data_IF_863281953121
#
_entry.id   IF_863281953121
#
_cell.length_a   1.000
_cell.length_b   1.000
_cell.length_c   1.000
_cell.angle_alpha   90.00
_cell.angle_beta   90.00
_cell.angle_gamma   90.00
#
_symmetry.space_group_name_H-M   'P 1'
#
loop_
_entity.id
_entity.type
_entity.pdbx_description
1 polymer ?
#
# COMPACT_ATOMS: atom_id res chain seq x y z
N UNK A 1 50.23 -12.20 2.88
CA UNK A 1 49.40 -13.14 2.67
C UNK A 1 50.00 -14.27 1.82
N UNK A 2 49.77 -14.98 2.04
CA UNK A 2 50.32 -16.75 1.02
C UNK A 2 49.13 -16.53 0.61
N UNK A 3 49.28 -17.56 -0.87
CA UNK A 3 47.73 -17.93 -1.64
C UNK A 3 46.98 -18.65 -1.12
N UNK A 4 47.40 -19.50 -0.02
CA UNK A 4 46.19 -20.14 0.61
C UNK A 4 45.48 -19.52 1.17
N UNK A 5 46.02 -18.53 2.00
CA UNK A 5 45.08 -17.51 2.92
C UNK A 5 44.27 -16.69 1.80
N UNK A 6 44.87 -16.26 0.33
CA UNK A 6 44.09 -15.48 -0.44
C UNK A 6 42.88 -16.29 -0.63
N UNK A 7 43.38 -17.96 -0.90
CA UNK A 7 42.05 -18.75 -1.48
C UNK A 7 41.12 -18.90 -0.11
N UNK A 8 41.45 -19.08 0.91
CA UNK A 8 40.43 -19.02 1.86
C UNK A 8 39.57 -17.69 1.92
N UNK A 9 40.24 -16.42 2.13
CA UNK A 9 39.29 -15.68 1.70
C UNK A 9 38.50 -15.78 0.85
N UNK A 10 38.81 -15.71 -0.34
CA UNK A 10 37.73 -15.82 -1.32
C UNK A 10 36.62 -16.61 -1.41
N UNK A 11 37.11 -17.91 -0.70
CA UNK A 11 36.22 -18.70 -0.33
C UNK A 11 34.70 -18.66 0.47
N UNK A 12 35.94 -17.94 1.51
CA UNK A 12 34.81 -17.81 2.63
C UNK A 12 33.92 -16.36 2.17
N UNK A 13 34.39 -15.13 1.47
CA UNK A 13 33.38 -14.26 0.69
C UNK A 13 32.68 -14.88 0.00
N UNK A 14 32.82 -15.82 -0.77
CA UNK A 14 32.02 -16.16 -1.41
C UNK A 14 30.99 -17.34 -0.78
N UNK A 15 30.68 -17.69 0.40
CA UNK A 15 29.81 -18.02 1.47
C UNK A 15 28.99 -17.21 1.58
N UNK A 16 29.40 -15.97 2.42
CA UNK A 16 29.04 -14.99 2.93
C UNK A 16 28.10 -14.47 1.66
N UNK A 17 28.41 -14.15 0.60
CA UNK A 17 27.57 -13.52 -0.41
C UNK A 17 26.51 -14.59 -0.92
N UNK A 18 26.57 -15.94 -0.20
CA UNK A 18 25.84 -16.75 -1.39
C UNK A 18 24.59 -16.47 0.11
N UNK A 19 24.89 -16.77 1.46
CA UNK A 19 24.28 -16.62 2.46
C UNK A 19 23.25 -15.02 2.73
N UNK A 20 23.98 -14.27 1.89
CA UNK A 20 23.34 -12.84 1.81
C UNK A 20 22.22 -13.03 0.77
N UNK A 21 22.45 -13.54 -0.37
CA UNK A 21 21.83 -13.58 -1.51
C UNK A 21 20.34 -14.65 -1.07
N UNK A 22 20.85 -15.62 -0.48
CA UNK A 22 19.63 -16.55 -0.08
C UNK A 22 18.44 -16.23 1.21
N UNK A 23 19.57 -14.83 2.06
CA UNK A 23 18.20 -14.35 2.89
C UNK A 23 17.19 -13.29 2.30
N UNK A 24 18.07 -12.65 1.13
CA UNK A 24 17.58 -11.75 0.54
C UNK A 24 16.27 -11.83 -0.63
N UNK A 25 16.66 -13.64 -0.75
CA UNK A 25 15.47 -13.93 -1.49
C UNK A 25 13.99 -14.34 -1.09
N UNK A 26 14.52 -15.17 0.03
CA UNK A 26 13.36 -15.47 1.21
C UNK A 26 12.84 -14.51 1.72
N UNK A 27 13.56 -13.34 2.23
CA UNK A 27 12.79 -11.84 2.35
C UNK A 27 11.66 -11.81 1.36
N UNK A 28 12.18 -11.07 0.22
CA UNK A 28 11.14 -10.78 -1.06
C UNK A 28 10.14 -11.98 -1.59
N UNK A 29 10.54 -13.27 -1.61
CA UNK A 29 9.62 -14.02 -1.14
C UNK A 29 8.58 -14.15 -0.62
N UNK A 30 8.26 -13.69 0.88
CA UNK A 30 8.02 -14.00 2.20
C UNK A 30 7.05 -12.13 1.85
N UNK A 31 7.45 -11.06 1.55
CA UNK A 31 7.36 -10.05 1.19
C UNK A 31 6.13 -10.31 0.21
N UNK A 32 6.48 -11.10 -0.68
CA UNK A 32 5.42 -10.75 -1.75
C UNK A 32 4.00 -11.77 -1.93
N UNK A 33 4.76 -12.91 -0.28
CA UNK A 33 3.37 -13.69 -0.13
C UNK A 33 2.21 -12.57 0.55
N UNK A 34 2.84 -11.86 1.90
CA UNK A 34 1.95 -10.84 2.47
C UNK A 34 1.45 -9.80 1.54
N UNK A 35 1.90 -9.40 0.94
CA UNK A 35 1.20 -8.39 0.04
C UNK A 35 0.21 -9.16 -1.34
N UNK A 36 0.64 -10.23 -1.36
CA UNK A 36 -0.50 -10.88 -2.59
C UNK A 36 -1.65 -10.85 -1.31
N UNK A 37 -1.41 -11.80 -0.29
CA UNK A 37 -2.67 -12.23 0.61
C UNK A 37 -3.36 -10.93 1.44
N UNK A 38 -2.47 -9.69 1.95
CA UNK A 38 -3.52 -8.43 1.50
C UNK A 38 -4.25 -7.93 0.97
N UNK A 39 -3.61 -8.01 -0.11
CA UNK A 39 -4.45 -7.70 -1.52
C UNK A 39 -5.69 -8.26 -1.32
N UNK A 40 -6.02 -9.50 -1.32
CA UNK A 40 -6.71 -10.39 -1.46
C UNK A 40 -7.62 -9.86 -0.18
N UNK A 41 -7.54 -10.06 1.26
CA UNK A 41 -8.48 -9.43 2.15
C UNK A 41 -8.80 -8.31 1.61
N UNK A 42 -8.35 -7.28 1.64
CA UNK A 42 -8.90 -5.86 1.03
C UNK A 42 -9.55 -5.82 0.06
N UNK A 43 -9.49 -6.44 -0.89
CA UNK A 43 -10.65 -6.79 -2.09
C UNK A 43 -11.77 -7.60 -1.54
N UNK A 44 -11.26 -8.85 -0.72
CA UNK A 44 -13.05 -9.33 -0.33
C UNK A 44 -13.79 -8.51 0.54
N UNK A 45 -12.87 -7.59 1.77
CA UNK A 45 -13.67 -6.85 2.09
C UNK A 45 -14.63 -5.94 1.89
N UNK A 46 -14.00 -5.36 0.90
CA UNK A 46 -14.27 -3.86 0.11
C UNK A 46 -15.41 -4.40 -1.18
N UNK A 47 -15.46 -5.49 -1.38
CA UNK A 47 -15.85 -5.80 -2.35
C UNK A 47 -17.52 -6.87 -1.55
N UNK A 48 -17.46 -6.63 -0.62
CA UNK A 48 -18.97 -6.95 0.24
C UNK A 48 -19.40 -5.95 0.83
N UNK A 49 -18.83 -4.95 0.44
CA UNK A 49 -19.67 -3.41 0.68
C UNK A 49 -20.60 -2.85 -0.08
N UNK A 50 -21.70 -2.70 -0.85
CA UNK A 50 -21.97 -2.23 -1.89
C UNK A 50 -21.84 -0.58 -1.88
N UNK A 51 -21.35 -0.16 -2.58
CA UNK A 51 -21.27 1.40 -3.15
C UNK A 51 -22.50 2.11 -3.08
N UNK A 52 -22.81 2.75 -1.68
CA UNK A 52 -23.72 3.74 -1.23
C UNK A 52 -23.85 5.09 -2.84
N UNK A 53 -25.09 6.23 -3.17
CA UNK A 53 -25.08 6.51 -3.39
C UNK A 53 -23.90 8.10 -3.14
N UNK A 54 -24.01 7.73 -1.64
CA UNK A 54 -23.04 8.65 -0.86
C UNK A 54 -21.82 8.01 -0.30
N UNK A 55 -20.93 8.95 -1.53
CA UNK A 55 -18.89 8.73 -1.04
C UNK A 55 -18.88 8.62 0.60
N UNK A 56 -19.03 9.62 0.93
CA UNK A 56 -19.26 9.75 2.87
C UNK A 56 -19.27 8.28 3.37
N UNK A 57 -20.79 7.84 3.37
CA UNK A 57 -21.29 7.02 3.97
C UNK A 57 -20.29 5.58 3.73
N UNK A 58 -19.80 5.40 2.40
CA UNK A 58 -19.65 4.28 2.00
C UNK A 58 -18.18 4.42 2.18
N UNK A 59 -17.93 5.51 2.55
CA UNK A 59 -16.17 5.47 3.01
C UNK A 59 -16.11 5.35 4.11
N UNK A 60 -17.16 5.73 5.15
CA UNK A 60 -17.12 5.63 6.59
C UNK A 60 -17.35 4.10 7.05
N UNK A 61 -18.15 3.61 6.73
CA UNK A 61 -18.52 2.05 6.56
C UNK A 61 -17.29 1.59 6.66
N UNK A 62 -16.48 1.62 4.89
CA UNK A 62 -15.41 0.93 4.88
C UNK A 62 -14.40 0.97 6.13
N UNK A 63 -14.38 2.34 6.41
CA UNK A 63 -12.93 2.83 7.35
C UNK A 63 -13.06 1.45 8.64
N UNK A 64 -14.43 1.73 9.30
CA UNK A 64 -14.94 0.81 10.08
C UNK A 64 -14.31 -0.66 10.04
N UNK A 65 -14.33 -1.06 8.78
CA UNK A 65 -14.01 -2.33 8.36
C UNK A 65 -13.01 -2.41 7.97
N UNK A 66 -12.26 -1.20 7.78
CA UNK A 66 -10.65 -1.53 7.60
C UNK A 66 -10.25 -0.73 8.78
N UNK A 67 -10.41 -0.74 9.68
CA UNK A 67 -9.36 -0.31 10.91
C UNK A 67 -8.38 -0.67 11.31
N UNK A 68 -8.00 -1.92 10.86
CA UNK A 68 -7.19 -2.75 11.50
C UNK A 68 -5.88 -2.65 10.63
N UNK A 69 -6.45 -2.19 9.57
CA UNK A 69 -5.16 -2.22 8.36
C UNK A 69 -4.71 -0.77 8.19
N UNK A 70 -6.02 0.69 8.04
CA UNK A 70 -5.53 1.09 7.78
C UNK A 70 -5.89 2.70 8.29
N UNK A 71 -5.25 4.01 7.95
CA UNK A 71 -5.76 5.01 8.96
C UNK A 71 -6.05 6.35 7.63
N UNK A 72 -6.26 6.33 6.75
CA UNK A 72 -6.96 7.23 5.53
C UNK A 72 -7.64 6.53 4.84
N UNK A 73 -8.75 7.03 4.07
CA UNK A 73 -9.65 6.92 2.86
C UNK A 73 -10.08 7.74 2.29
N UNK A 74 -9.54 7.56 0.84
CA UNK A 74 -10.28 8.81 -0.14
C UNK A 74 -10.86 7.85 -1.51
N UNK A 75 -11.19 8.83 -2.03
CA UNK A 75 -11.69 8.76 -3.54
C UNK A 75 -10.89 9.32 -4.35
N UNK A 76 -10.42 9.01 -5.79
CA UNK A 76 -10.04 10.02 -6.29
C UNK A 76 -10.63 9.68 -7.79
N UNK A 77 -10.65 10.55 -9.35
CA UNK A 77 -11.27 9.78 -10.08
C UNK A 77 -9.89 9.61 -10.93
N UNK A 78 -9.95 9.39 -12.45
CA UNK A 78 -8.32 8.75 -12.63
C UNK A 78 -7.64 9.66 -13.36
N UNK A 79 -8.17 11.30 -13.17
CA UNK A 79 -7.04 12.36 -13.33
C UNK A 79 -6.30 12.66 -12.51
N UNK A 80 -6.50 11.85 -11.09
CA UNK A 80 -5.89 12.34 -9.74
C UNK A 80 -6.71 13.35 -8.47
N UNK A 81 -7.56 13.70 -9.65
CA UNK A 81 -8.53 15.07 -8.42
C UNK A 81 -9.19 13.92 -7.24
N UNK A 82 -9.21 14.56 -6.58
CA UNK A 82 -9.84 14.29 -4.85
C UNK A 82 -11.03 14.19 -5.34
N UNK A 83 -12.50 13.44 -4.98
CA UNK A 83 -13.40 13.63 -4.79
C UNK A 83 -14.43 13.51 -3.76
N UNK A 84 -13.77 13.01 -2.93
CA UNK A 84 -14.45 12.70 -1.58
C UNK A 84 -13.82 13.25 -0.40
N UNK A 85 -14.10 13.81 0.81
CA UNK A 85 -13.15 13.96 1.81
C UNK A 85 -11.98 12.98 2.37
N UNK A 86 -10.89 13.05 3.02
CA UNK A 86 -10.25 12.16 3.73
C UNK A 86 -11.22 11.84 4.49
N UNK A 87 -11.65 10.41 5.21
CA UNK A 87 -11.72 9.93 6.16
C UNK A 87 -10.29 9.53 7.10
N UNK A 88 -10.12 9.56 7.74
CA UNK A 88 -8.64 9.54 8.60
C UNK A 88 -9.18 9.68 9.83
N UNK A 89 -8.61 8.66 10.46
CA UNK A 89 -7.92 8.03 11.95
C UNK A 89 -6.93 9.31 12.77
N UNK A 90 -7.44 9.52 13.53
CA UNK A 90 -6.90 10.54 14.98
C UNK A 90 -7.37 10.22 15.82
N UNK A 91 -5.97 10.12 16.75
CA UNK A 91 -6.34 9.57 18.05
C UNK A 91 -7.40 8.24 18.17
N UNK A 92 -7.03 7.58 17.39
CA UNK A 92 -8.33 6.44 17.41
C UNK A 92 -9.48 6.70 16.99
N UNK A 93 -9.99 7.52 16.47
CA UNK A 93 -11.31 7.76 15.89
C UNK A 93 -11.48 8.58 14.47
N UNK A 94 -12.37 8.18 13.86
CA UNK A 94 -12.16 8.10 12.33
C UNK A 94 -12.80 9.63 12.35
N UNK A 95 -12.09 10.11 11.15
CA UNK A 95 -12.49 12.24 11.08
C UNK A 95 -12.91 12.07 9.61
N UNK A 96 -13.80 13.21 9.33
CA UNK A 96 -13.94 13.75 8.07
C UNK A 96 -12.94 14.73 7.97
N UNK A 97 -12.04 15.17 6.76
CA UNK A 97 -10.95 16.28 6.20
C UNK A 97 -11.80 16.66 4.72
N UNK A 98 -12.65 17.52 5.06
CA UNK A 98 -13.31 18.15 3.69
C UNK A 98 -12.49 18.91 2.83
N UNK A 99 -11.06 19.46 3.49
CA UNK A 99 -10.49 20.36 2.70
C UNK A 99 -9.25 19.40 1.65
N UNK A 100 -9.27 17.95 1.36
CA UNK A 100 -8.95 17.54 0.87
C UNK A 100 -9.31 17.35 -0.64
N UNK A 101 -10.50 17.83 -0.85
CA UNK A 101 -11.32 17.53 -1.96
C UNK A 101 -10.71 18.47 -3.24
N UNK A 102 -11.23 18.39 -4.20
CA UNK A 102 -10.25 18.93 -5.43
C UNK A 102 -8.55 19.03 -5.48
N UNK A 103 -7.87 18.03 -4.28
CA UNK A 103 -6.58 18.43 -4.37
C UNK A 103 -6.07 17.14 -5.74
N UNK A 104 -4.73 17.43 -6.11
CA UNK A 104 -4.70 16.67 -7.67
C UNK A 104 -3.51 15.60 -7.13
N UNK A 105 -3.64 14.40 -7.37
CA UNK A 105 -2.59 13.49 -6.69
C UNK A 105 -1.63 12.94 -7.92
N UNK A 106 -2.08 12.97 -8.87
CA UNK A 106 -1.52 12.60 -10.09
C UNK A 106 0.26 12.28 -10.19
N UNK A 107 0.80 13.61 -9.73
CA UNK A 107 1.96 13.90 -8.96
C UNK A 107 2.90 13.10 -8.24
N UNK A 108 1.90 12.32 -7.41
CA UNK A 108 3.02 10.86 -6.86
C UNK A 108 3.45 10.31 -7.81
N UNK A 109 4.67 9.55 -7.56
CA UNK A 109 5.13 8.35 -7.82
C UNK A 109 4.25 7.43 -8.11
N UNK A 110 3.98 6.79 -9.00
CA UNK A 110 3.61 5.45 -9.23
C UNK A 110 1.83 5.49 -9.69
N UNK A 111 1.10 7.01 -9.66
CA UNK A 111 0.00 6.83 -9.65
C UNK A 111 -0.71 6.55 -10.91
N UNK A 112 -0.33 7.06 -11.78
CA UNK A 112 -0.35 7.00 -13.41
C UNK A 112 -0.50 5.34 -13.60
N UNK A 113 0.59 4.87 -13.32
CA UNK A 113 1.07 3.24 -13.02
C UNK A 113 0.43 2.71 -12.55
N UNK A 114 -0.52 2.94 -11.21
CA UNK A 114 -1.11 2.54 -10.44
C UNK A 114 -2.73 2.07 -11.47
N UNK A 115 -2.91 3.09 -11.76
CA UNK A 115 -4.44 3.44 -12.15
C UNK A 115 -4.87 2.67 -13.87
N UNK A 116 -3.16 2.57 -14.44
CA UNK A 116 -3.40 1.87 -15.76
C UNK A 116 -3.14 0.27 -15.38
N UNK A 117 -2.34 -0.27 -14.63
CA UNK A 117 -2.17 -1.58 -14.17
C UNK A 117 -4.27 -2.08 -13.36
N UNK A 118 -4.36 -1.43 -12.91
CA UNK A 118 -6.22 -1.54 -12.35
C UNK A 118 -6.51 -2.05 -13.35
N UNK A 119 -6.69 -0.85 -14.32
CA UNK A 119 -7.56 -1.09 -15.62
C UNK A 119 -7.73 -2.44 -16.00
N UNK A 120 -5.92 -2.81 -16.71
CA UNK A 120 -5.96 -3.96 -16.97
C UNK A 120 -5.96 -5.12 -16.67
N UNK A 121 -5.76 -5.14 -15.39
CA UNK A 121 -5.98 -6.40 -14.61
C UNK A 121 -7.39 -6.52 -13.90
N UNK A 122 -8.27 -5.72 -14.20
CA UNK A 122 -9.55 -5.51 -13.23
C UNK A 122 -9.42 -5.90 -11.88
N UNK A 123 -7.88 -5.95 -10.93
CA UNK A 123 -7.75 -5.93 -9.84
C UNK A 123 -7.24 -4.62 -8.58
N UNK A 124 -7.12 -5.23 -7.32
CA UNK A 124 -6.52 -3.94 -6.86
C UNK A 124 -5.19 -4.15 -7.04
N UNK A 125 -4.59 -2.89 -6.38
CA UNK A 125 -3.05 -2.35 -6.51
C UNK A 125 -2.50 -2.45 -4.93
N UNK A 126 -1.12 -2.56 -4.48
CA UNK A 126 -0.75 -1.95 -3.37
C UNK A 126 0.57 -1.39 -3.78
N UNK A 127 0.50 -0.34 -3.67
CA UNK A 127 2.03 0.70 -3.85
C UNK A 127 3.31 0.37 -3.27
N UNK A 128 4.51 0.38 -4.05
CA UNK A 128 5.80 0.44 -3.37
C UNK A 128 5.91 1.27 -2.08
N UNK A 129 6.69 1.50 -0.95
CA UNK A 129 6.72 1.83 0.51
C UNK A 129 7.11 2.84 0.14
N UNK A 130 6.70 4.29 0.63
CA UNK A 130 7.02 5.86 0.12
C UNK A 130 6.36 6.51 1.94
N UNK A 131 6.82 7.59 2.09
CA UNK A 131 6.55 8.47 2.81
C UNK A 131 5.62 9.45 3.08
N UNK A 132 4.55 9.64 3.52
CA UNK A 132 3.35 10.28 3.41
C UNK A 132 4.17 11.97 4.40
N UNK A 133 3.64 12.70 3.24
CA UNK A 133 4.01 14.14 3.48
C UNK A 133 3.04 14.94 4.53
N UNK A 134 1.90 14.30 4.61
CA UNK A 134 1.03 14.79 5.74
C UNK A 134 1.24 14.32 7.28
N UNK A 135 1.77 12.92 7.29
CA UNK A 135 2.19 12.09 9.07
C UNK A 135 3.46 12.41 8.95
N UNK A 136 4.44 12.03 7.44
CA UNK A 136 5.24 11.68 7.57
C UNK A 136 6.09 10.15 8.09
N UNK A 137 4.87 9.79 8.06
CA UNK A 137 5.21 8.09 8.26
C UNK A 137 5.48 7.48 6.79
N UNK A 138 6.00 6.23 7.07
CA UNK A 138 5.98 5.09 5.82
C UNK A 138 4.95 4.12 5.66
N UNK A 139 4.64 4.90 4.16
CA UNK A 139 2.92 3.49 4.52
C UNK A 139 3.16 2.98 2.86
N UNK A 140 2.12 2.32 2.30
CA UNK A 140 1.82 1.70 1.08
C UNK A 140 0.38 2.31 0.97
N UNK A 141 -0.06 2.13 0.01
CA UNK A 141 -1.51 2.65 -0.44
C UNK A 141 -1.74 1.54 -1.76
N UNK A 142 -3.54 0.84 -0.94
CA UNK A 142 -3.93 0.19 -1.39
C UNK A 142 -4.96 0.80 -2.65
N UNK A 143 -5.09 0.40 -3.64
CA UNK A 143 -6.01 1.24 -4.94
C UNK A 143 -6.43 0.27 -5.48
N UNK A 144 -7.96 0.30 -5.27
CA UNK A 144 -9.04 -0.85 -6.28
C UNK A 144 -10.19 0.25 -6.68
N UNK A 145 -10.67 0.11 -8.14
CA UNK A 145 -11.57 0.79 -8.93
C UNK A 145 -12.75 0.64 -7.94
N UNK A 146 -13.66 1.46 -7.85
CA UNK A 146 -15.32 1.73 -7.45
C UNK A 146 -15.82 1.85 -9.26
N UNK A 147 -15.61 2.24 -9.70
CA UNK A 147 -16.51 2.47 -11.15
C UNK A 147 -15.18 2.77 -12.20
N UNK A 148 -15.87 3.11 -13.32
CA UNK A 148 -14.94 3.44 -14.52
C UNK A 148 -14.25 4.58 -14.65
N UNK A 149 -14.63 5.57 -13.52
CA UNK A 149 -14.50 6.88 -13.66
C UNK A 149 -13.36 7.04 -11.72
N UNK A 150 -14.26 6.10 -10.78
CA UNK A 150 -13.74 6.30 -9.39
C UNK A 150 -13.05 5.31 -8.72
N UNK A 151 -12.19 5.55 -7.84
CA UNK A 151 -10.86 4.59 -7.61
C UNK A 151 -10.59 5.18 -6.02
N UNK A 152 -11.03 3.89 -5.12
CA UNK A 152 -10.73 4.28 -3.79
C UNK A 152 -8.84 3.84 -3.53
N UNK A 153 -9.01 5.12 -2.68
CA UNK A 153 -7.34 4.52 -2.00
C UNK A 153 -7.48 4.35 -0.31
N UNK A 154 -6.47 3.62 -0.08
CA UNK A 154 -6.42 2.83 1.38
C UNK A 154 -5.17 3.29 1.44
N UNK A 155 -4.84 4.02 2.73
CA UNK A 155 -3.11 4.17 3.39
C UNK A 155 -3.37 3.50 4.49
N UNK A 156 -2.37 2.47 4.42
CA UNK A 156 -1.78 1.58 5.17
C UNK A 156 -1.32 1.77 6.30
N UNK A 157 -1.83 1.07 7.73
CA UNK A 157 -0.78 2.34 8.80
C UNK A 157 0.58 1.44 8.78
N UNK A 158 1.22 2.29 9.31
CA UNK A 158 3.19 1.60 9.23
C UNK A 158 2.50 0.58 10.91
N UNK A 159 1.51 0.41 11.92
CA UNK A 159 1.96 -0.64 12.68
C UNK A 159 1.36 -1.83 11.81
N UNK A 160 0.58 -1.92 10.97
CA UNK A 160 -0.20 -2.73 10.40
C UNK A 160 1.51 -3.35 9.36
N UNK A 161 1.65 -2.84 8.60
CA UNK A 161 2.92 -3.04 7.52
C UNK A 161 4.01 -3.45 8.20
N UNK A 162 4.79 -2.95 9.77
CA UNK A 162 5.67 -3.79 10.38
C UNK A 162 5.49 -4.77 10.99
N UNK A 163 4.06 -5.20 11.67
CA UNK A 163 3.92 -6.38 12.20
C UNK A 163 3.47 -7.51 11.03
N UNK A 164 3.60 -7.11 9.71
CA UNK A 164 3.39 -8.32 8.63
C UNK A 164 4.37 -8.12 8.02
N UNK A 165 5.94 -7.50 8.62
CA UNK A 165 6.89 -7.31 7.92
C UNK A 165 6.49 -7.27 6.59
N UNK A 166 6.09 -6.02 6.05
CA UNK A 166 6.35 -5.49 4.74
C UNK A 166 5.92 -3.93 4.77
N UNK A 167 7.17 -3.30 5.28
CA UNK A 167 7.45 -1.95 5.98
C UNK A 167 8.87 -2.18 4.75
N UNK A 168 9.48 -2.46 4.60
CA UNK A 168 10.99 -2.73 3.88
C UNK A 168 10.79 -2.36 2.06
#
# INVERSE_FOLDING_TARGET
>A
MTFVEKDILKERFKEECQQFITSEKKMLETQYFELKKLREELEAIINRVKPSSDNISHLEHLAQLLDHYSFRLYICNEDGFQLSPNVMRIDGKWELQPRAINKNWSWRPYFLQTIIKMRNDQSGEISELYRDIETGEITRTFSIAINEHEYLFVDLSYDYLYEHSIFR
#
